data_IF_532066409160
#
_entry.id   IF_532066409160
#
_cell.length_a   1.000
_cell.length_b   1.000
_cell.length_c   1.000
_cell.angle_alpha   90.00
_cell.angle_beta   90.00
_cell.angle_gamma   90.00
#
_symmetry.space_group_name_H-M   'P 1'
#
loop_
_entity.id
_entity.type
_entity.pdbx_description
1 polymer ?
#
# COMPACT_ATOMS: atom_id res chain seq x y z
N UNK A 1 7.82 -3.75 -20.70
CA UNK A 1 7.68 -5.03 -19.63
C UNK A 1 6.05 -4.63 -19.30
N UNK A 2 5.22 -4.23 -19.76
CA UNK A 2 4.02 -3.68 -19.21
C UNK A 2 2.62 -4.99 -19.51
N UNK A 3 3.14 -5.64 -20.47
CA UNK A 3 2.23 -6.70 -20.94
C UNK A 3 1.91 -7.92 -20.62
N UNK A 4 2.56 -7.90 -18.58
CA UNK A 4 1.89 -8.88 -17.71
C UNK A 4 1.69 -8.30 -16.66
N UNK A 5 1.62 -7.22 -16.17
CA UNK A 5 0.94 -6.05 -15.48
C UNK A 5 -0.53 -6.07 -15.24
N UNK A 6 -0.84 -6.42 -14.83
CA UNK A 6 -2.25 -6.91 -15.06
C UNK A 6 -3.23 -6.50 -13.31
N UNK A 7 -2.80 -5.56 -12.51
CA UNK A 7 -3.15 -4.92 -11.29
C UNK A 7 -4.58 -5.00 -11.02
N UNK A 8 -5.38 -4.98 -12.20
CA UNK A 8 -6.74 -4.32 -11.97
C UNK A 8 -7.83 -6.12 -12.20
N UNK A 9 -6.79 -6.94 -13.16
CA UNK A 9 -7.74 -7.78 -13.88
C UNK A 9 -7.71 -6.93 -15.43
N UNK A 10 -7.75 -7.96 -15.99
CA UNK A 10 -8.34 -8.12 -17.42
C UNK A 10 -9.68 -8.97 -17.68
N UNK A 11 -10.53 -8.27 -18.72
CA UNK A 11 -12.16 -9.01 -18.88
C UNK A 11 -13.10 -9.06 -18.12
N UNK A 12 -13.62 -10.09 -18.19
CA UNK A 12 -14.96 -9.94 -17.46
C UNK A 12 -14.81 -9.85 -15.61
N UNK A 13 -13.46 -10.06 -15.23
CA UNK A 13 -12.96 -9.69 -14.22
C UNK A 13 -12.53 -8.86 -13.80
N UNK A 14 -12.61 -8.07 -14.77
CA UNK A 14 -12.00 -6.34 -14.47
C UNK A 14 -12.00 -5.36 -12.88
N UNK A 15 -11.92 -4.95 -12.57
CA UNK A 15 -12.44 -4.00 -11.53
C UNK A 15 -13.00 -2.84 -11.82
N UNK A 16 -14.16 -3.12 -11.47
CA UNK A 16 -14.95 -2.35 -11.25
C UNK A 16 -14.93 -1.19 -11.33
N UNK A 17 -14.25 -0.68 -9.89
CA UNK A 17 -13.21 0.32 -9.36
C UNK A 17 -12.08 0.78 -9.72
N UNK A 18 -11.95 0.54 -10.93
CA UNK A 18 -10.63 1.35 -11.30
C UNK A 18 -10.18 2.38 -12.04
N UNK A 19 -11.04 3.01 -11.90
CA UNK A 19 -10.90 4.66 -11.57
C UNK A 19 -10.99 5.17 -10.42
N UNK A 20 -12.03 4.94 -9.49
CA UNK A 20 -11.49 5.07 -8.54
C UNK A 20 -10.37 5.07 -7.43
N UNK A 21 -9.63 3.75 -7.66
CA UNK A 21 -8.89 3.05 -6.63
C UNK A 21 -6.81 3.62 -7.53
N UNK A 22 -7.49 4.48 -8.63
CA UNK A 22 -6.22 5.26 -9.43
C UNK A 22 -6.59 6.47 -8.87
N UNK A 23 -8.01 7.39 -8.96
CA UNK A 23 -7.65 8.32 -7.65
C UNK A 23 -7.77 8.56 -6.72
N UNK A 24 -7.63 7.12 -5.55
CA UNK A 24 -7.44 7.69 -4.66
C UNK A 24 -5.47 6.77 -4.27
N UNK A 25 -5.12 6.76 -5.00
CA UNK A 25 -3.57 6.41 -5.73
C UNK A 25 -3.06 7.39 -5.46
N UNK A 26 -3.33 8.26 -6.72
CA UNK A 26 -2.57 9.71 -6.68
C UNK A 26 -3.42 10.76 -5.29
N UNK A 27 -4.41 10.97 -4.99
CA UNK A 27 -4.43 11.74 -3.85
C UNK A 27 -3.88 11.05 -2.78
N UNK A 28 -4.16 9.76 -2.14
CA UNK A 28 -2.74 9.75 -1.12
C UNK A 28 -1.62 9.69 -1.41
N UNK A 29 -0.91 9.21 -2.39
CA UNK A 29 0.50 9.74 -3.00
C UNK A 29 0.61 11.39 -2.91
N UNK A 30 -0.60 12.07 -3.32
CA UNK A 30 -0.05 13.59 -3.61
C UNK A 30 0.01 14.41 -1.79
N UNK A 31 -1.21 13.94 -1.16
CA UNK A 31 -1.05 14.02 -0.08
C UNK A 31 -0.37 14.11 1.08
N UNK A 32 0.76 12.54 1.10
CA UNK A 32 1.60 12.14 1.79
C UNK A 32 3.02 12.95 1.33
N UNK A 33 3.40 13.66 -0.41
CA UNK A 33 4.62 14.15 -0.13
C UNK A 33 4.40 15.57 -0.75
N UNK A 34 3.50 16.29 -0.82
CA UNK A 34 3.35 17.57 -1.36
C UNK A 34 3.70 18.44 -0.43
N UNK A 35 4.30 19.93 -1.07
CA UNK A 35 5.28 20.98 0.02
C UNK A 35 4.12 20.78 0.59
N UNK A 36 4.71 21.29 2.45
CA UNK A 36 4.06 21.26 3.31
C UNK A 36 2.79 20.19 3.80
N UNK A 37 3.32 18.94 3.27
CA UNK A 37 2.16 17.50 4.02
C UNK A 37 2.83 17.28 4.98
N UNK A 38 2.00 15.89 6.07
CA UNK A 38 2.30 15.75 6.97
C UNK A 38 3.88 15.15 7.44
N UNK A 39 4.42 15.33 8.62
CA UNK A 39 5.75 14.89 8.93
C UNK A 39 5.39 13.36 9.50
N UNK A 40 5.76 12.62 8.56
CA UNK A 40 5.66 11.11 9.74
C UNK A 40 6.93 10.74 9.90
N UNK A 41 6.55 10.44 11.06
CA UNK A 41 8.25 9.63 11.76
C UNK A 41 7.46 7.69 11.78
N UNK A 42 8.58 6.99 11.76
CA UNK A 42 8.07 5.31 12.29
C UNK A 42 7.70 5.27 13.64
N UNK A 43 7.03 4.72 14.40
CA UNK A 43 6.43 4.25 15.37
C UNK A 43 6.98 2.88 15.84
N UNK A 44 7.42 2.76 16.80
CA UNK A 44 7.56 1.42 17.15
C UNK A 44 7.19 0.38 16.30
N UNK A 45 8.39 0.08 15.49
CA UNK A 45 8.15 -0.75 14.28
C UNK A 45 9.26 -1.23 14.04
N UNK A 46 9.66 -2.51 13.41
CA UNK A 46 10.77 -2.96 12.82
C UNK A 46 10.53 -3.55 11.29
N UNK A 47 11.40 -4.06 10.55
CA UNK A 47 11.58 -4.20 9.09
C UNK A 47 10.69 -5.65 9.14
N UNK A 48 10.95 -6.64 10.40
CA UNK A 48 9.54 -8.17 9.93
C UNK A 48 8.68 -7.53 10.10
N UNK A 49 8.00 -6.70 10.55
CA UNK A 49 6.71 -6.04 10.47
C UNK A 49 6.13 -5.90 9.53
N UNK A 50 7.21 -5.59 8.13
CA UNK A 50 6.25 -5.79 6.48
C UNK A 50 7.26 -6.18 6.05
N UNK A 51 8.26 -7.09 6.13
CA UNK A 51 8.47 -8.32 5.07
C UNK A 51 8.05 -9.43 5.53
N UNK A 52 7.45 -10.38 4.29
CA UNK A 52 6.87 -10.92 3.71
C UNK A 52 7.23 -12.65 4.69
N UNK A 53 6.70 -12.39 5.58
CA UNK A 53 6.66 -13.98 6.48
C UNK A 53 6.27 -14.80 6.14
N UNK A 54 4.83 -14.95 5.32
CA UNK A 54 3.85 -15.65 5.46
C UNK A 54 3.11 -15.48 3.95
N UNK A 55 2.58 -16.88 3.02
CA UNK A 55 1.83 -16.34 2.05
C UNK A 55 0.81 -16.86 2.22
N UNK A 56 -0.18 -16.17 2.05
CA UNK A 56 -1.63 -16.05 1.91
C UNK A 56 -2.33 -16.39 0.51
N UNK A 57 -2.92 -15.38 0.10
CA UNK A 57 -3.71 -14.76 -1.19
C UNK A 57 -2.85 -13.39 -1.13
N UNK A 58 -2.55 -12.67 -0.72
CA UNK A 58 -1.01 -11.93 -0.91
C UNK A 58 0.00 -11.83 0.26
N UNK A 59 1.16 -11.75 0.05
CA UNK A 59 2.38 -11.98 1.26
C UNK A 59 1.64 -10.75 2.43
N UNK A 60 1.53 -11.51 3.85
CA UNK A 60 1.81 -11.00 4.91
C UNK A 60 2.77 -11.28 6.07
N UNK A 61 3.12 -9.90 6.53
CA UNK A 61 4.15 -10.07 7.57
C UNK A 61 3.92 -11.28 8.98
N UNK A 62 5.15 -11.27 9.86
CA UNK A 62 5.21 -12.04 11.08
C UNK A 62 3.80 -11.82 11.85
N UNK A 63 2.84 -12.76 13.04
CA UNK A 63 1.44 -12.91 13.14
C UNK A 63 1.59 -11.67 14.00
N UNK A 64 2.45 -11.65 14.96
CA UNK A 64 2.50 -10.52 16.27
C UNK A 64 2.97 -8.65 15.13
N UNK A 65 2.74 -8.90 14.05
CA UNK A 65 2.70 -7.60 13.59
C UNK A 65 1.72 -6.45 13.92
N UNK A 66 1.96 -4.98 14.71
CA UNK A 66 0.90 -4.54 14.61
C UNK A 66 1.20 -3.50 12.50
N UNK A 67 1.53 -3.77 12.01
CA UNK A 67 1.40 -3.07 10.83
C UNK A 67 2.27 -1.77 10.73
N UNK A 68 2.15 -1.32 9.78
CA UNK A 68 2.96 -0.15 9.71
C UNK A 68 2.27 1.22 10.29
N UNK A 69 2.87 1.44 11.40
CA UNK A 69 2.51 3.00 12.73
C UNK A 69 3.64 4.40 11.83
N UNK A 70 2.62 5.29 12.25
CA UNK A 70 3.53 6.55 11.85
C UNK A 70 3.11 7.60 13.04
N UNK A 71 3.79 8.40 13.20
CA UNK A 71 3.69 9.55 14.58
C UNK A 71 3.59 10.61 13.54
N UNK A 72 2.21 11.13 13.42
CA UNK A 72 1.97 12.55 12.87
C UNK A 72 2.47 14.13 13.00
N UNK A 73 3.90 14.54 13.10
CA UNK A 73 4.49 15.58 13.92
C UNK A 73 3.67 17.16 12.80
#
# INVERSE_FOLDING_TARGET
MDQYLLPFTEESQSCLGINLAWAELYLATAMVFRPGGPKLSLYDMNESDIEFARDFLTGFPKHDSRGIRVMVN
#
